data_IF_602087217470
#
_entry.id   IF_602087217470
#
_cell.length_a   1.000
_cell.length_b   1.000
_cell.length_c   1.000
_cell.angle_alpha   90.00
_cell.angle_beta   90.00
_cell.angle_gamma   90.00
#
_symmetry.space_group_name_H-M   'P 1'
#
loop_
_entity.id
_entity.type
_entity.pdbx_description
1 polymer ?
#
# COMPACT_ATOMS: atom_id res chain seq x y z
N UNK A 1 12.62 -29.91 2.13
CA UNK A 1 11.17 -29.85 3.00
C UNK A 1 11.51 -28.41 3.73
N UNK A 2 10.62 -27.23 3.00
CA UNK A 2 10.34 -26.42 3.99
C UNK A 2 9.52 -26.66 5.15
N UNK A 3 9.93 -26.38 6.53
CA UNK A 3 8.76 -26.54 7.55
C UNK A 3 7.64 -26.17 7.62
N UNK A 4 6.20 -26.36 7.63
CA UNK A 4 5.44 -25.77 7.85
C UNK A 4 4.67 -24.32 9.07
N UNK A 5 5.96 -24.13 9.60
CA UNK A 5 6.49 -23.21 10.76
C UNK A 5 7.09 -22.03 9.38
N UNK A 6 7.77 -22.21 8.87
CA UNK A 6 8.74 -21.60 8.04
C UNK A 6 8.06 -20.98 6.84
N UNK A 7 6.91 -21.80 6.41
CA UNK A 7 5.63 -21.52 5.46
C UNK A 7 4.70 -20.27 6.07
N UNK A 8 4.36 -20.34 7.05
CA UNK A 8 3.46 -19.51 7.94
C UNK A 8 4.53 -18.42 8.33
N UNK A 9 5.96 -18.18 8.84
CA UNK A 9 6.49 -16.79 8.75
C UNK A 9 6.91 -16.18 8.04
N UNK A 10 6.61 -16.90 6.80
CA UNK A 10 7.29 -16.09 5.58
C UNK A 10 5.74 -15.60 4.90
N UNK A 11 4.43 -16.08 5.01
CA UNK A 11 3.31 -15.80 5.13
C UNK A 11 2.63 -14.64 5.59
N UNK A 12 2.93 -14.68 7.29
CA UNK A 12 2.74 -13.33 8.37
C UNK A 12 3.39 -12.10 8.13
N UNK A 13 4.97 -12.34 7.46
CA UNK A 13 5.68 -11.28 7.53
C UNK A 13 5.15 -10.62 5.92
N UNK A 14 4.79 -11.46 4.86
CA UNK A 14 4.58 -11.26 3.78
C UNK A 14 3.09 -10.17 4.04
N UNK A 15 2.02 -10.64 5.00
CA UNK A 15 0.83 -9.73 5.14
C UNK A 15 1.37 -8.85 6.37
N UNK A 16 2.50 -8.48 6.99
CA UNK A 16 2.92 -7.09 7.67
C UNK A 16 3.42 -6.30 6.87
N UNK A 17 4.30 -6.66 5.63
CA UNK A 17 5.29 -6.04 4.92
C UNK A 17 3.73 -4.98 4.17
N UNK A 18 3.09 -6.18 3.44
CA UNK A 18 1.40 -5.18 2.96
C UNK A 18 1.15 -4.13 3.38
N UNK A 19 0.52 -4.59 4.74
CA UNK A 19 -0.13 -3.44 5.62
C UNK A 19 1.02 -2.46 5.73
N UNK A 20 2.24 -2.36 6.01
CA UNK A 20 3.09 -1.16 5.72
C UNK A 20 3.32 -0.34 4.50
N UNK A 21 3.01 -1.20 3.57
CA UNK A 21 3.31 -0.01 2.56
C UNK A 21 1.87 0.33 2.49
N UNK A 22 0.83 -0.04 2.53
CA UNK A 22 -0.47 0.54 2.70
C UNK A 22 -0.71 2.38 3.77
N UNK A 23 -0.02 1.46 4.85
CA UNK A 23 0.14 2.89 5.83
C UNK A 23 1.12 3.93 5.22
N UNK A 24 1.82 3.56 4.71
CA UNK A 24 3.35 3.83 4.30
C UNK A 24 2.32 4.76 2.98
N UNK A 25 1.64 4.69 2.19
CA UNK A 25 1.00 5.68 1.56
C UNK A 25 0.62 6.25 1.97
N UNK A 26 -0.95 6.20 3.06
CA UNK A 26 -1.93 7.44 3.66
C UNK A 26 -0.90 8.08 4.52
N UNK A 27 0.33 7.39 5.34
CA UNK A 27 1.10 8.54 6.04
C UNK A 27 1.62 9.61 4.84
N UNK A 28 2.21 9.17 3.67
CA UNK A 28 2.89 10.21 2.87
C UNK A 28 2.19 11.27 2.50
N UNK A 29 0.87 11.14 2.56
CA UNK A 29 -0.21 11.64 2.47
C UNK A 29 -0.30 12.85 3.64
N UNK A 30 -0.49 12.48 4.79
CA UNK A 30 -0.78 13.05 5.78
C UNK A 30 0.30 13.67 6.11
N UNK A 31 1.85 13.51 5.98
CA UNK A 31 2.77 14.08 7.03
C UNK A 31 3.29 15.33 5.39
N UNK A 32 2.87 15.33 3.99
CA UNK A 32 3.35 16.27 3.44
C UNK A 32 2.37 17.10 3.27
N UNK A 33 0.64 16.90 3.38
CA UNK A 33 -0.26 17.86 3.25
C UNK A 33 -0.31 18.79 4.33
N UNK A 34 0.88 18.50 5.43
CA UNK A 34 0.48 19.31 6.58
C UNK A 34 -0.31 18.88 7.21
N UNK A 35 -1.14 18.05 7.60
CA UNK A 35 -2.32 18.13 8.04
C UNK A 35 -1.82 18.33 9.74
N UNK A 36 -3.22 18.76 10.25
CA UNK A 36 -2.93 19.04 11.94
C UNK A 36 -2.54 17.55 12.73
N UNK A 37 -2.01 17.40 13.50
CA UNK A 37 -2.08 16.09 14.35
C UNK A 37 -3.48 15.73 14.85
N UNK A 38 -4.78 16.61 14.62
CA UNK A 38 -6.01 16.04 15.29
C UNK A 38 -6.43 15.66 14.07
N UNK A 39 -6.36 15.71 12.76
CA UNK A 39 -6.99 15.23 11.32
C UNK A 39 -6.13 13.73 11.06
N UNK A 40 -4.74 13.97 11.24
CA UNK A 40 -4.01 12.48 11.15
C UNK A 40 -4.10 11.39 12.17
N UNK A 41 -4.97 12.02 13.42
CA UNK A 41 -5.41 10.84 14.16
C UNK A 41 -6.78 10.45 13.95
N UNK A 42 -7.67 11.48 13.24
CA UNK A 42 -9.14 11.12 12.81
C UNK A 42 -8.74 10.32 11.39
N UNK A 43 -7.97 9.92 11.12
CA UNK A 43 -7.68 9.24 9.84
C UNK A 43 -6.93 7.73 10.21
N UNK A 44 -6.13 7.85 10.91
CA UNK A 44 -5.67 6.41 11.27
C UNK A 44 -6.51 5.69 12.00
N UNK A 45 -7.46 7.00 13.11
CA UNK A 45 -8.44 5.81 13.67
C UNK A 45 -9.61 5.17 12.83
N UNK A 46 -9.75 5.58 12.03
CA UNK A 46 -10.96 5.59 10.88
C UNK A 46 -10.37 4.26 10.35
N UNK A 47 -8.87 3.97 10.03
CA UNK A 47 -8.24 2.41 9.61
C UNK A 47 -8.26 1.82 10.44
N UNK A 48 -8.39 1.94 11.81
CA UNK A 48 -7.98 1.20 12.54
C UNK A 48 -9.64 0.82 12.95
N UNK A 49 -10.89 1.13 12.81
CA UNK A 49 -12.28 1.32 13.30
C UNK A 49 -12.12 0.35 11.77
N UNK A 50 -12.07 0.77 10.58
CA UNK A 50 -12.40 -0.28 9.19
C UNK A 50 -11.83 -1.66 9.34
N UNK A 51 -10.46 -1.71 9.73
CA UNK A 51 -9.82 -3.06 10.24
C UNK A 51 -10.80 -3.65 10.87
N UNK A 52 -10.91 -3.18 12.23
CA UNK A 52 -11.73 -4.16 12.78
C UNK A 52 -13.01 -4.75 13.04
N UNK A 53 -13.70 -3.63 12.18
CA UNK A 53 -15.05 -4.13 11.28
C UNK A 53 -14.49 -5.47 10.66
N UNK A 54 -13.70 -5.13 9.44
CA UNK A 54 -13.31 -5.86 8.47
C UNK A 54 -12.78 -7.75 9.76
N UNK A 55 -12.10 -7.52 10.58
CA UNK A 55 -12.19 -8.36 11.05
C UNK A 55 -13.26 -9.54 11.87
N UNK A 56 -14.31 -8.69 12.04
CA UNK A 56 -15.25 -8.85 12.74
C UNK A 56 -16.55 -9.62 11.70
N UNK A 57 -16.45 -8.72 10.65
CA UNK A 57 -17.12 -9.43 9.10
C UNK A 57 -16.90 -10.50 8.49
N UNK A 58 -15.61 -10.96 8.80
CA UNK A 58 -14.84 -12.08 8.24
C UNK A 58 -15.72 -13.28 8.77
N UNK A 59 -16.06 -13.13 9.80
CA UNK A 59 -17.18 -14.56 10.62
C UNK A 59 -18.41 -14.86 10.12
N UNK A 60 -18.71 -13.69 9.32
CA UNK A 60 -20.41 -13.37 8.65
C UNK A 60 -20.20 -14.02 7.19
N UNK A 61 -19.44 -13.23 6.30
CA UNK A 61 -18.96 -13.56 4.84
C UNK A 61 -18.99 -14.88 3.98
N UNK A 62 -20.02 -14.80 3.02
CA UNK A 62 -20.31 -16.05 2.12
C UNK A 62 -19.38 -15.90 1.35
N UNK A 63 -18.24 -17.27 1.15
CA UNK A 63 -17.28 -17.48 0.06
C UNK A 63 -18.00 -16.15 -1.58
N UNK A 64 -18.75 -16.11 -2.05
CA UNK A 64 -19.69 -15.47 -3.16
C UNK A 64 -18.85 -13.86 -2.96
N UNK A 65 -19.11 -13.21 -2.00
CA UNK A 65 -18.90 -12.30 -1.78
C UNK A 65 -17.70 -11.69 -1.86
N UNK A 66 -16.45 -12.39 -1.15
CA UNK A 66 -15.72 -12.43 -1.24
C UNK A 66 -14.52 -12.36 -2.68
N UNK A 67 -15.19 -13.22 -3.43
CA UNK A 67 -14.93 -13.09 -5.51
C UNK A 67 -14.64 -11.61 -5.80
N UNK A 68 -16.21 -11.37 -5.67
CA UNK A 68 -16.76 -9.93 -5.94
C UNK A 68 -16.03 -8.72 -5.07
N UNK A 69 -15.42 -9.31 -4.25
CA UNK A 69 -14.67 -8.12 -3.42
C UNK A 69 -13.47 -7.87 -3.98
N UNK A 70 -12.62 -8.93 -4.61
CA UNK A 70 -11.04 -9.32 -4.71
C UNK A 70 -11.33 -8.74 -6.48
N UNK A 71 -12.41 -8.86 -7.71
CA UNK A 71 -12.30 -8.51 -8.74
C UNK A 71 -12.61 -7.31 -8.75
N UNK A 72 -13.47 -6.71 -8.11
CA UNK A 72 -13.81 -5.23 -7.57
C UNK A 72 -12.61 -4.26 -7.05
N UNK A 73 -11.41 -4.98 -6.55
CA UNK A 73 -10.69 -4.70 -5.61
C UNK A 73 -9.19 -4.47 -6.61
N UNK A 74 -9.36 -5.33 -7.77
CA UNK A 74 -8.35 -5.39 -9.22
C UNK A 74 -8.89 -4.01 -9.65
N UNK A 75 -10.14 -3.83 -10.39
CA UNK A 75 -11.16 -2.94 -11.28
C UNK A 75 -10.34 -1.44 -10.59
N UNK A 76 -10.42 -0.84 -9.05
CA UNK A 76 -10.20 -0.42 -8.61
C UNK A 76 -9.03 -0.09 -8.47
N UNK A 77 -8.19 -1.06 -8.24
CA UNK A 77 -6.61 -0.50 -7.94
C UNK A 77 -5.88 0.16 -9.41
N UNK A 78 -6.32 -0.42 -10.91
CA UNK A 78 -6.08 0.56 -11.53
C UNK A 78 -6.35 1.87 -12.30
N UNK A 79 -7.96 2.18 -11.74
CA UNK A 79 -8.46 3.79 -11.36
C UNK A 79 -7.74 4.38 -10.42
N UNK A 80 -7.38 3.73 -9.20
CA UNK A 80 -6.67 4.97 -8.10
C UNK A 80 -4.86 4.97 -8.85
N UNK A 81 -4.79 3.81 -9.33
CA UNK A 81 -3.53 3.88 -9.90
C UNK A 81 -3.07 5.50 -11.25
N UNK A 82 -4.25 5.30 -11.77
CA UNK A 82 -4.52 6.26 -12.97
C UNK A 82 -4.94 7.69 -12.37
N UNK A 83 -5.25 7.96 -11.47
CA UNK A 83 -5.96 9.14 -10.13
C UNK A 83 -4.52 9.63 -8.97
N UNK A 84 -3.66 8.82 -9.20
CA UNK A 84 -2.69 9.25 -8.47
C UNK A 84 -1.59 9.82 -9.70
N UNK A 85 -1.30 8.84 -10.69
CA UNK A 85 0.11 9.72 -11.70
C UNK A 85 -0.92 11.02 -11.81
N UNK A 86 -2.05 11.07 -12.63
CA UNK A 86 -2.85 12.36 -13.06
C UNK A 86 -2.73 13.51 -11.83
N UNK A 87 -3.57 13.33 -10.26
CA UNK A 87 -2.93 14.24 -9.64
C UNK A 87 -1.83 14.57 -9.36
N UNK A 88 -0.79 13.33 -8.95
CA UNK A 88 0.45 13.63 -9.03
C UNK A 88 1.11 14.68 -9.64
N UNK A 89 0.71 14.64 -11.15
CA UNK A 89 1.22 15.41 -12.53
C UNK A 89 0.89 16.96 -12.07
N UNK A 90 -0.64 16.70 -11.53
CA UNK A 90 -0.82 18.04 -11.46
C UNK A 90 -0.68 18.75 -10.67
N UNK A 91 -0.65 17.91 -9.15
CA UNK A 91 0.07 18.80 -7.69
C UNK A 91 1.65 19.44 -8.28
N UNK A 92 2.78 19.02 -9.41
CA UNK A 92 3.87 18.61 -9.57
C UNK A 92 4.10 20.38 -10.34
N UNK A 93 2.78 20.20 -10.64
CA UNK A 93 2.93 21.45 -12.34
C UNK A 93 2.63 22.28 -11.66
N UNK A 94 1.76 22.32 -11.20
CA UNK A 94 1.26 23.76 -10.55
C UNK A 94 1.80 24.32 -8.87
N UNK A 95 2.65 23.55 -8.46
CA UNK A 95 3.83 23.86 -7.72
C UNK A 95 4.82 25.17 -8.64
N UNK A 96 5.31 23.73 -9.40
CA UNK A 96 6.51 24.70 -10.24
C UNK A 96 6.29 25.50 -11.29
N UNK A 97 4.91 25.92 -11.72
CA UNK A 97 4.52 26.68 -12.53
C UNK A 97 4.09 28.21 -11.67
N UNK A 98 3.50 27.63 -11.17
CA UNK A 98 2.36 29.01 -10.38
C UNK A 98 2.61 29.21 -9.04
N UNK A 99 3.36 28.38 -8.35
CA UNK A 99 3.30 28.33 -6.66
C UNK A 99 1.93 28.02 -5.73
N UNK A 100 0.89 27.73 -6.19
CA UNK A 100 -0.24 27.54 -5.39
C UNK A 100 0.28 25.91 -5.09
N UNK A 101 -0.08 26.27 -4.08
CA UNK A 101 0.07 24.81 -2.98
C UNK A 101 -1.51 24.17 -3.24
N UNK A 102 -2.02 23.36 -3.87
CA UNK A 102 -3.00 22.57 -4.21
C UNK A 102 -2.42 20.89 -3.43
N UNK A 103 -1.82 20.72 -2.47
CA UNK A 103 -1.46 19.56 -1.75
C UNK A 103 -2.57 19.26 -1.22
N UNK A 104 -3.05 20.14 0.02
CA UNK A 104 -4.27 19.34 0.61
C UNK A 104 -5.72 18.93 -0.15
N UNK A 105 -5.74 19.58 -1.42
CA UNK A 105 -7.37 18.55 -2.15
C UNK A 105 -6.16 17.46 -3.12
N UNK A 106 -5.36 17.38 -3.63
CA UNK A 106 -4.80 16.37 -3.95
C UNK A 106 -4.80 15.33 -3.07
N UNK A 107 -4.47 14.89 -1.49
CA UNK A 107 -4.04 14.48 -0.18
C UNK A 107 -5.18 13.35 -0.23
N UNK A 108 -6.49 13.92 -0.56
CA UNK A 108 -7.86 13.39 -0.05
C UNK A 108 -7.77 11.38 -1.04
N UNK A 109 -7.60 12.49 -2.34
CA UNK A 109 -6.84 10.99 -3.47
C UNK A 109 -6.27 10.07 -2.86
N UNK A 110 -4.93 10.50 -2.10
CA UNK A 110 -3.87 9.55 -1.94
C UNK A 110 -4.87 9.05 -0.48
N UNK A 111 -5.47 9.17 0.49
CA UNK A 111 -5.91 8.85 1.84
C UNK A 111 -6.86 8.56 1.94
N UNK A 112 -7.78 8.63 0.59
CA UNK A 112 -9.23 7.61 1.10
C UNK A 112 -9.10 6.43 1.36
N UNK A 113 -10.19 5.74 1.73
CA UNK A 113 -9.84 4.41 2.01
C UNK A 113 -9.91 3.44 0.97
N UNK A 114 -9.00 3.34 -0.10
CA UNK A 114 -9.60 2.67 -0.99
C UNK A 114 -10.60 1.23 -1.13
N UNK A 115 -11.26 1.05 -1.83
CA UNK A 115 -11.84 -0.78 -1.69
C UNK A 115 -11.13 -1.60 -1.62
N UNK A 116 -9.84 -1.58 -2.49
CA UNK A 116 -8.97 -2.05 -2.53
C UNK A 116 -7.86 -2.55 -1.52
N UNK A 117 -7.96 -1.61 -0.74
CA UNK A 117 -7.07 -1.53 0.56
C UNK A 117 -7.95 -2.44 1.78
N UNK A 118 -9.20 -2.29 1.70
CA UNK A 118 -10.49 -2.76 2.50
C UNK A 118 -10.15 -4.38 1.95
N UNK A 119 -10.28 -4.79 0.75
CA UNK A 119 -9.70 -6.15 0.39
C UNK A 119 -8.81 -6.92 0.46
N UNK A 120 -7.72 -6.22 0.57
CA UNK A 120 -6.15 -6.44 1.32
C UNK A 120 -6.24 -6.27 2.58
N UNK A 121 -6.94 -5.69 3.56
CA UNK A 121 -7.26 -5.66 5.28
C UNK A 121 -7.78 -7.30 5.66
N UNK A 122 -9.22 -7.41 4.48
CA UNK A 122 -9.44 -8.25 4.53
C UNK A 122 -9.15 -10.06 4.53
N UNK A 123 -9.03 -9.60 3.51
CA UNK A 123 -7.55 -11.07 2.75
C UNK A 123 -6.46 -11.50 4.12
N UNK A 124 -5.74 -10.37 4.83
CA UNK A 124 -4.81 -10.59 5.11
C UNK A 124 -5.21 -11.18 6.87
N UNK A 125 -6.33 -10.46 7.35
CA UNK A 125 -7.29 -10.61 8.78
C UNK A 125 -7.50 -12.21 8.36
N UNK A 126 -8.17 -12.49 7.20
CA UNK A 126 -8.74 -14.09 6.78
C UNK A 126 -7.86 -15.05 7.20
N UNK A 127 -6.62 -14.72 6.49
CA UNK A 127 -5.45 -15.71 6.37
C UNK A 127 -4.24 -15.39 7.43
N UNK A 128 -4.66 -14.32 8.56
CA UNK A 128 -3.97 -14.35 9.83
C UNK A 128 -4.96 -15.35 10.51
N UNK A 129 -6.01 -15.96 10.84
CA UNK A 129 -7.06 -16.17 11.25
C UNK A 129 -6.40 -17.83 11.13
N UNK A 130 -6.96 -17.94 9.99
CA UNK A 130 -6.54 -19.52 9.34
C UNK A 130 -4.95 -20.24 10.10
N UNK A 131 -3.63 -19.28 9.81
CA UNK A 131 -2.36 -19.54 10.12
C UNK A 131 -2.61 -19.43 11.84
N UNK A 132 -3.10 -18.47 12.65
CA UNK A 132 -2.67 -17.99 14.04
C UNK A 132 -4.11 -18.65 14.97
N UNK A 133 -5.03 -19.01 14.56
CA UNK A 133 -5.81 -19.98 15.52
C UNK A 133 -6.86 -19.02 16.35
N UNK A 134 -6.56 -17.69 16.40
CA UNK A 134 -7.17 -16.64 17.09
C UNK A 134 -8.47 -16.16 17.01
N UNK A 135 -8.85 -15.59 17.40
CA UNK A 135 -10.42 -14.96 17.50
C UNK A 135 -10.24 -14.19 16.30
N UNK A 136 -11.02 -13.84 15.06
CA UNK A 136 -10.87 -13.29 14.34
C UNK A 136 -11.21 -11.69 14.59
N UNK A 137 -11.87 -11.10 15.60
CA UNK A 137 -11.81 -9.96 16.25
C UNK A 137 -10.52 -8.93 16.82
N UNK A 138 -9.93 -10.28 17.00
CA UNK A 138 -8.07 -9.83 18.10
C UNK A 138 -7.29 -10.02 16.75
N UNK A 139 -7.46 -10.12 15.74
CA UNK A 139 -6.68 -9.92 14.51
C UNK A 139 -6.86 -8.62 13.73
N UNK A 140 -8.52 -8.32 13.61
CA UNK A 140 -8.84 -7.05 13.53
C UNK A 140 -8.16 -5.64 14.25
N UNK A 141 -8.54 -6.47 15.35
CA UNK A 141 -8.10 -5.05 16.06
C UNK A 141 -6.57 -5.21 16.34
N UNK A 142 -5.46 -6.14 16.66
CA UNK A 142 -4.07 -6.02 16.17
C UNK A 142 -3.71 -5.08 14.38
N UNK A 143 -4.56 -5.85 13.62
CA UNK A 143 -4.23 -5.13 12.33
C UNK A 143 -4.22 -3.66 12.24
N UNK A 144 -5.32 -2.77 12.83
CA UNK A 144 -6.23 -1.71 12.89
C UNK A 144 -4.97 -1.18 13.78
N UNK A 145 -4.14 -2.03 15.09
CA UNK A 145 -3.30 -1.04 15.70
C UNK A 145 -1.84 -0.98 15.27
N UNK A 146 -1.55 -1.76 14.38
CA UNK A 146 -0.83 -1.82 13.35
C UNK A 146 -0.70 -0.24 12.61
N UNK A 147 -1.63 -0.52 11.70
CA UNK A 147 -2.47 0.96 11.20
C UNK A 147 -2.13 1.96 11.61
N UNK A 148 -2.88 2.08 12.96
CA UNK A 148 -2.90 3.06 13.81
C UNK A 148 -1.17 3.91 14.20
N UNK A 149 -0.44 2.98 14.66
CA UNK A 149 0.79 3.28 15.21
C UNK A 149 1.76 3.72 13.97
N UNK A 150 1.76 2.84 12.49
CA UNK A 150 2.36 3.46 11.62
C UNK A 150 1.82 4.18 10.85
N UNK A 151 0.44 4.90 10.74
CA UNK A 151 0.28 6.21 10.11
C UNK A 151 0.35 7.38 10.89
N UNK A 152 0.39 7.23 12.31
CA UNK A 152 1.02 8.66 13.09
C UNK A 152 2.65 8.60 13.36
N UNK A 153 2.85 7.33 13.44
CA UNK A 153 4.69 7.26 13.37
C UNK A 153 5.12 8.00 12.17
N UNK A 154 5.08 7.27 10.68
CA UNK A 154 5.70 7.83 9.71
C UNK A 154 4.68 9.51 9.03
N UNK A 155 3.34 9.40 9.67
CA UNK A 155 3.25 10.71 9.17
C UNK A 155 4.12 11.68 9.96
N UNK A 156 4.29 11.62 11.24
CA UNK A 156 5.41 12.39 12.05
C UNK A 156 6.79 12.91 11.39
N UNK A 157 7.19 11.49 11.01
CA UNK A 157 8.77 11.91 9.90
C UNK A 157 8.82 12.34 8.92
N UNK A 158 7.64 11.73 8.52
CA UNK A 158 7.80 13.00 6.85
C UNK A 158 7.00 14.59 7.11
N UNK A 159 6.36 14.89 8.47
CA UNK A 159 5.78 16.45 8.51
C UNK A 159 7.53 17.12 8.65
N UNK A 160 8.57 15.92 9.56
CA UNK A 160 9.95 17.08 9.97
C UNK A 160 10.58 17.25 8.94
N UNK A 161 9.78 16.45 7.69
CA UNK A 161 11.15 16.48 6.66
C UNK A 161 11.08 17.69 5.90
N UNK A 162 10.15 18.79 5.66
CA UNK A 162 10.24 19.89 5.31
C UNK A 162 10.00 19.92 3.93
N UNK A 163 8.98 18.88 3.35
CA UNK A 163 9.04 18.48 2.14
C UNK A 163 7.87 19.38 1.18
N UNK A 164 8.63 19.93 -0.29
CA UNK A 164 7.73 20.53 -1.13
C UNK A 164 6.41 19.95 -1.58
N UNK A 165 5.04 20.70 -2.03
CA UNK A 165 4.52 20.13 -3.04
C UNK A 165 4.78 19.33 -3.94
N UNK A 166 5.53 19.61 -4.67
CA UNK A 166 6.08 18.87 -5.89
C UNK A 166 7.15 17.61 -5.16
N UNK A 167 7.70 17.54 -4.27
CA UNK A 167 7.84 16.16 -3.60
C UNK A 167 6.80 15.17 -3.22
N UNK A 168 5.32 15.22 -2.71
CA UNK A 168 4.00 14.98 -2.75
C UNK A 168 3.60 14.41 -4.28
N UNK A 169 3.42 15.30 -5.33
CA UNK A 169 3.35 15.20 -6.67
C UNK A 169 4.55 14.08 -7.10
N UNK A 170 5.74 14.06 -6.99
CA UNK A 170 6.15 12.88 -7.78
C UNK A 170 6.53 11.76 -6.58
N UNK A 171 5.96 11.51 -4.98
CA UNK A 171 5.33 10.07 -4.64
C UNK A 171 4.18 10.30 -5.17
N UNK A 172 3.00 10.80 -5.46
CA UNK A 172 2.16 10.30 -6.00
C UNK A 172 2.43 9.53 -7.66
N UNK A 173 3.12 10.03 -8.52
CA UNK A 173 3.46 9.50 -9.81
C UNK A 173 4.08 7.79 -9.20
N UNK A 174 5.36 8.26 -8.09
CA UNK A 174 6.13 6.81 -8.27
C UNK A 174 4.87 6.08 -7.64
N UNK A 175 4.29 6.07 -6.13
CA UNK A 175 2.98 5.16 -6.28
C UNK A 175 2.01 4.94 -7.38
N UNK A 176 1.29 5.50 -8.13
CA UNK A 176 0.66 5.25 -8.95
C UNK A 176 1.30 4.70 -10.26
N UNK A 177 2.52 4.58 -10.56
CA UNK A 177 3.39 3.80 -11.53
C UNK A 177 3.93 2.57 -11.05
N UNK A 178 4.22 2.27 -9.75
CA UNK A 178 3.84 0.81 -9.21
C UNK A 178 2.43 0.70 -9.00
N UNK A 179 1.63 1.16 -9.05
CA UNK A 179 0.37 0.25 -9.15
C UNK A 179 0.18 -0.17 -9.88
N UNK A 180 0.64 0.80 -11.00
CA UNK A 180 0.50 -0.23 -12.92
C UNK A 180 1.53 -1.34 -12.83
N UNK A 181 2.85 -1.05 -12.45
CA UNK A 181 3.35 -2.50 -12.43
C UNK A 181 3.10 -3.37 -12.14
N UNK A 182 2.68 -3.60 -10.15
CA UNK A 182 2.36 -4.44 -9.89
C UNK A 182 0.89 -5.16 -10.27
N UNK A 183 0.26 -4.46 -11.25
CA UNK A 183 -1.25 -5.16 -12.31
C UNK A 183 -0.85 -5.83 -13.21
N UNK A 184 0.69 -5.35 -13.91
CA UNK A 184 0.69 -5.90 -14.96
C UNK A 184 1.46 -7.40 -14.49
N UNK A 185 2.27 -6.96 -13.83
CA UNK A 185 3.31 -8.41 -13.30
C UNK A 185 2.71 -9.16 -12.46
N UNK A 186 1.50 -9.46 -11.82
CA UNK A 186 1.05 -10.32 -11.17
C UNK A 186 0.11 -11.37 -12.11
N UNK A 187 -0.56 -10.74 -13.57
CA UNK A 187 -1.20 -11.79 -14.30
C UNK A 187 -0.40 -12.17 -15.10
N UNK A 188 0.87 -11.87 -15.27
CA UNK A 188 2.14 -11.95 -16.10
C UNK A 188 2.68 -13.24 -15.39
N UNK A 189 2.57 -12.94 -13.99
CA UNK A 189 3.55 -14.37 -13.09
C UNK A 189 2.72 -15.87 -13.33
N UNK A 190 1.01 -15.16 -12.79
CA UNK A 190 0.12 -16.34 -13.18
C UNK A 190 0.10 -16.76 -14.36
N UNK A 191 0.10 -16.30 -15.39
CA UNK A 191 -0.18 -17.06 -16.42
C UNK A 191 0.90 -17.58 -17.56
N UNK A 192 2.41 -17.58 -16.71
CA UNK A 192 3.30 -18.16 -16.79
C UNK A 192 3.57 -19.66 -16.48
N UNK A 193 3.23 -19.53 -14.68
CA UNK A 193 2.56 -20.71 -14.13
C UNK A 193 2.02 -21.41 -14.58
N UNK A 194 0.67 -21.11 -15.35
CA UNK A 194 -0.21 -22.20 -15.90
C UNK A 194 0.22 -22.99 -17.28
N UNK A 195 1.20 -22.25 -18.15
CA UNK A 195 1.38 -22.59 -19.30
C UNK A 195 2.61 -23.72 -18.61
N UNK A 196 3.41 -23.85 -18.16
CA UNK A 196 4.74 -24.94 -17.34
C UNK A 196 4.29 -25.89 -16.58
N UNK A 197 4.40 -27.30 -16.98
CA UNK A 197 4.11 -28.53 -16.20
C UNK A 197 4.43 -28.05 -14.40
N UNK A 198 4.10 -28.98 -13.51
CA UNK A 198 4.50 -28.27 -12.10
C UNK A 198 6.08 -29.22 -12.17
N UNK A 199 7.05 -28.92 -12.35
CA UNK A 199 8.33 -29.30 -11.99
C UNK A 199 9.68 -28.04 -12.22
N UNK A 200 9.65 -27.33 -12.55
CA UNK A 200 10.36 -26.06 -12.40
C UNK A 200 9.29 -24.37 -11.91
N UNK A 201 9.49 -24.84 -10.69
CA UNK A 201 8.94 -22.87 -10.62
C UNK A 201 10.92 -22.09 -11.28
N UNK A 202 10.51 -21.46 -12.08
CA UNK A 202 11.63 -20.26 -12.20
C UNK A 202 11.96 -19.50 -11.04
N UNK A 203 13.06 -20.21 -10.28
CA UNK A 203 13.44 -19.70 -9.32
C UNK A 203 14.06 -18.12 -10.08
N UNK A 204 13.02 -16.91 -10.34
CA UNK A 204 13.54 -15.36 -10.54
C UNK A 204 13.34 -15.17 -8.97
N UNK A 205 14.53 -15.50 -8.10
CA UNK A 205 15.34 -15.48 -6.84
C UNK A 205 14.55 -14.02 -6.55
N UNK A 206 13.31 -13.74 -5.45
CA UNK A 206 12.81 -13.34 -5.24
C UNK A 206 13.93 -11.72 -4.67
N UNK A 207 15.43 -12.25 -4.55
CA UNK A 207 16.36 -11.33 -4.68
C UNK A 207 16.45 -10.57 -5.89
N UNK A 208 16.11 -11.42 -7.14
CA UNK A 208 16.41 -10.10 -8.18
C UNK A 208 15.64 -9.31 -8.04
N UNK A 209 14.12 -9.20 -7.62
CA UNK A 209 13.07 -8.63 -7.95
C UNK A 209 13.21 -7.86 -6.60
N UNK A 210 13.66 -7.76 -5.39
CA UNK A 210 13.58 -7.25 -4.36
C UNK A 210 15.31 -6.36 -4.79
N UNK A 211 15.93 -7.35 -5.68
CA UNK A 211 17.69 -6.16 -5.92
C UNK A 211 17.04 -5.00 -6.60
N UNK A 212 16.30 -5.29 -7.81
CA UNK A 212 15.55 -4.34 -8.63
C UNK A 212 14.71 -2.79 -8.37
N UNK A 213 13.81 -3.28 -7.59
CA UNK A 213 13.25 -2.64 -6.65
C UNK A 213 14.20 -1.46 -5.62
N UNK A 214 15.03 -2.18 -5.06
CA UNK A 214 16.33 -1.82 -4.48
C UNK A 214 16.96 -0.47 -4.64
N UNK A 215 17.18 -1.17 -5.87
CA UNK A 215 17.92 -0.46 -7.00
C UNK A 215 17.32 0.92 -7.44
N UNK A 216 16.09 0.53 -7.99
CA UNK A 216 15.19 1.55 -8.48
C UNK A 216 15.39 2.72 -7.61
N UNK A 217 15.11 2.62 -5.99
CA UNK A 217 14.96 3.51 -4.85
C UNK A 217 16.11 3.93 -4.34
N UNK A 218 17.61 3.45 -4.92
CA UNK A 218 18.52 3.99 -4.98
C UNK A 218 19.06 4.33 -6.05
N UNK A 219 18.76 4.28 -7.10
CA UNK A 219 19.16 5.33 -8.33
C UNK A 219 18.08 6.18 -8.04
N UNK A 220 16.56 6.47 -7.79
CA UNK A 220 16.30 7.84 -7.17
C UNK A 220 16.55 8.24 -6.31
N UNK A 221 17.29 7.87 -5.34
CA UNK A 221 17.82 8.68 -4.34
C UNK A 221 19.55 9.23 -4.47
N UNK A 222 20.23 8.67 -5.20
CA UNK A 222 21.34 8.98 -5.85
C UNK A 222 21.32 10.02 -7.22
N UNK A 223 19.98 10.02 -8.31
CA UNK A 223 19.59 11.21 -9.10
C UNK A 223 19.34 12.29 -8.53
N UNK A 224 18.91 12.05 -7.12
CA UNK A 224 18.28 13.27 -6.26
C UNK A 224 19.38 13.86 -5.51
N UNK A 225 20.86 13.23 -5.58
CA UNK A 225 22.09 13.58 -4.89
C UNK A 225 22.37 14.26 -5.44
N UNK A 226 22.84 13.76 -6.76
CA UNK A 226 23.24 14.27 -7.83
C UNK A 226 22.92 15.60 -8.64
N UNK A 227 22.11 16.16 -8.05
CA UNK A 227 21.00 17.31 -8.51
C UNK A 227 20.34 17.24 -9.81
N UNK A 228 20.40 15.95 -10.81
CA UNK A 228 19.65 15.56 -11.71
C UNK A 228 18.17 15.98 -12.04
N UNK A 229 17.80 15.58 -10.85
CA UNK A 229 16.51 16.22 -10.56
C UNK A 229 16.30 17.13 -9.79
N UNK A 230 15.96 18.72 -10.35
CA UNK A 230 15.01 19.93 -9.45
C UNK A 230 13.92 19.23 -8.94
#
# INVERSE_FOLDING_TARGET
MVSSLELSSITVSGILIGILIFAFKVSLGCGMACLSRRETLLIALSYMALASLMGVIIGFIPNSVFFWLLNAGVAMHAVIALLLVTLGVITAREWNREGHDISRRTFWALSFPCPACMAATFLSCSFLVGVLNVASWMIGLAVGAVFLVSIIGLSELFRKSHRTPSDMGNAMIFLGLFYILSMLVIPAYLGSKIASTPSEMPSVNAVYIYGFLFGMVLLGYLSRRMGVAK
#
